data_IF_999893718369
#
_entry.id   IF_999893718369
#
_cell.length_a   1.000
_cell.length_b   1.000
_cell.length_c   1.000
_cell.angle_alpha   90.00
_cell.angle_beta   90.00
_cell.angle_gamma   90.00
#
_symmetry.space_group_name_H-M   'P 1'
#
loop_
_entity.id
_entity.type
_entity.pdbx_description
1 polymer ?
#
# COMPACT_ATOMS: atom_id res chain seq x y z
N UNK A 1 -25.71 25.40 -39.26
CA UNK A 1 -26.05 26.09 -37.84
C UNK A 1 -26.67 25.42 -37.01
N UNK A 2 -25.61 25.39 -35.69
CA UNK A 2 -25.42 24.46 -34.86
C UNK A 2 -26.01 25.54 -33.63
N UNK A 3 -26.94 25.77 -32.61
CA UNK A 3 -27.85 26.33 -31.65
C UNK A 3 -27.34 25.35 -30.45
N UNK A 4 -25.98 26.13 -29.60
CA UNK A 4 -25.83 25.88 -28.72
C UNK A 4 -26.83 25.68 -27.39
N UNK A 5 -27.07 24.17 -26.54
CA UNK A 5 -27.55 24.13 -25.19
C UNK A 5 -26.21 23.79 -24.42
N UNK A 6 -25.35 25.13 -23.84
CA UNK A 6 -24.82 24.33 -22.73
C UNK A 6 -25.57 23.75 -21.67
N UNK A 7 -25.72 22.85 -21.60
CA UNK A 7 -26.19 22.08 -20.29
C UNK A 7 -25.31 22.85 -19.25
N UNK A 8 -26.12 23.30 -18.32
CA UNK A 8 -25.77 23.84 -17.29
C UNK A 8 -25.79 22.81 -15.87
N UNK A 9 -25.39 22.07 -15.79
CA UNK A 9 -25.26 21.13 -14.14
C UNK A 9 -23.92 21.41 -13.67
N UNK A 10 -24.22 21.94 -12.46
CA UNK A 10 -23.74 21.88 -11.18
C UNK A 10 -22.64 20.95 -11.22
N UNK A 11 -21.54 20.54 -11.48
CA UNK A 11 -20.58 19.42 -11.22
C UNK A 11 -20.47 19.35 -9.98
N UNK A 12 -20.73 18.05 -9.20
CA UNK A 12 -20.89 18.04 -7.83
C UNK A 12 -19.55 17.36 -7.41
N UNK A 13 -18.51 17.79 -7.82
CA UNK A 13 -17.27 17.71 -7.87
C UNK A 13 -16.48 17.41 -6.58
N UNK A 14 -16.34 16.74 -5.55
CA UNK A 14 -15.67 17.16 -3.90
C UNK A 14 -15.15 18.24 -4.56
N UNK A 15 -15.06 19.32 -3.49
CA UNK A 15 -13.85 19.92 -3.28
C UNK A 15 -13.11 19.69 -2.16
N UNK A 16 -12.02 18.93 -2.19
CA UNK A 16 -10.98 18.54 -1.18
C UNK A 16 -10.19 19.48 -1.12
N UNK A 17 -9.98 20.11 0.34
CA UNK A 17 -8.62 21.25 0.47
C UNK A 17 -8.08 20.32 1.12
N UNK A 18 -7.52 19.55 2.25
CA UNK A 18 -6.74 19.17 2.84
C UNK A 18 -6.64 17.42 2.49
N UNK A 19 -6.38 16.81 2.63
CA UNK A 19 -6.00 15.18 2.49
C UNK A 19 -4.97 14.63 4.26
N UNK A 20 -5.73 13.66 4.77
CA UNK A 20 -5.50 12.65 5.90
C UNK A 20 -5.03 11.36 5.38
N UNK A 21 -4.09 11.14 5.78
CA UNK A 21 -3.66 9.59 5.57
C UNK A 21 -3.52 8.70 7.24
N UNK A 22 -4.01 7.92 6.74
CA UNK A 22 -3.53 6.55 8.06
C UNK A 22 -2.11 6.09 7.89
N UNK A 23 -1.25 5.86 8.71
CA UNK A 23 0.12 5.33 8.41
C UNK A 23 0.33 3.90 8.30
N UNK A 24 -0.17 3.10 9.13
CA UNK A 24 0.01 1.59 8.99
C UNK A 24 -1.00 0.74 8.12
N UNK A 25 -0.02 -0.19 6.90
CA UNK A 25 -1.13 -0.47 6.33
C UNK A 25 -1.65 0.41 4.97
N UNK A 26 -1.45 1.66 4.81
CA UNK A 26 -1.67 2.65 4.24
C UNK A 26 -1.02 3.08 3.92
N UNK A 27 0.46 3.93 4.63
CA UNK A 27 1.61 4.65 3.87
C UNK A 27 2.89 3.92 3.98
N UNK A 28 2.67 2.77 5.56
CA UNK A 28 3.99 1.91 5.26
C UNK A 28 3.29 0.62 5.85
N UNK A 29 4.03 -0.09 5.19
CA UNK A 29 3.84 -1.99 5.18
C UNK A 29 4.72 -2.19 6.64
N UNK A 30 3.27 -1.75 7.96
CA UNK A 30 4.48 -2.13 9.21
C UNK A 30 4.17 -3.36 9.70
N UNK A 31 2.85 -4.30 9.17
CA UNK A 31 2.55 -5.80 8.68
C UNK A 31 3.67 -6.92 8.51
N UNK A 32 4.12 -6.50 7.77
CA UNK A 32 5.57 -7.47 7.02
C UNK A 32 7.08 -7.10 7.88
N UNK A 33 6.91 -5.79 8.15
CA UNK A 33 8.25 -5.39 9.27
C UNK A 33 8.06 -6.18 10.14
N UNK A 34 7.05 -6.40 10.84
CA UNK A 34 6.91 -6.76 12.17
C UNK A 34 6.62 -8.23 12.01
N UNK A 35 6.30 -8.51 11.24
CA UNK A 35 6.19 -9.99 11.60
C UNK A 35 6.95 -11.28 12.03
N UNK A 36 6.64 -11.93 12.70
CA UNK A 36 7.89 -12.92 13.78
C UNK A 36 8.14 -12.41 14.91
N UNK A 37 7.68 -10.61 15.26
CA UNK A 37 8.21 -10.41 16.75
C UNK A 37 7.28 -10.85 17.52
N UNK A 38 5.99 -11.20 17.64
CA UNK A 38 5.38 -11.90 18.50
C UNK A 38 6.33 -13.32 18.73
N UNK A 39 6.34 -14.07 17.31
CA UNK A 39 6.99 -15.61 17.85
C UNK A 39 8.43 -15.61 18.33
N UNK A 40 9.16 -14.03 17.94
CA UNK A 40 10.61 -14.40 18.48
C UNK A 40 10.01 -14.24 20.33
N UNK A 41 9.09 -13.30 20.78
CA UNK A 41 8.99 -12.96 21.82
C UNK A 41 8.58 -14.69 22.93
N UNK A 42 8.11 -14.87 22.22
CA UNK A 42 6.73 -15.55 22.18
C UNK A 42 8.19 -17.08 22.65
N UNK A 43 9.14 -17.58 21.80
CA UNK A 43 10.30 -18.86 22.08
C UNK A 43 10.68 -18.27 23.36
N UNK A 44 11.08 -16.82 23.98
CA UNK A 44 11.78 -16.72 25.06
C UNK A 44 10.81 -17.54 26.56
N UNK A 45 9.51 -17.49 26.28
CA UNK A 45 8.74 -18.70 26.91
C UNK A 45 8.88 -20.06 26.30
N UNK A 46 9.18 -20.57 25.68
CA UNK A 46 9.04 -21.78 25.07
C UNK A 46 7.22 -22.38 24.56
N UNK A 47 7.12 -20.90 24.14
CA UNK A 47 5.37 -20.87 23.34
C UNK A 47 6.28 -20.93 21.51
N UNK A 48 4.79 -21.20 20.45
CA UNK A 48 5.10 -21.09 19.42
C UNK A 48 3.56 -20.37 18.80
N UNK A 49 3.53 -18.77 18.02
CA UNK A 49 2.96 -18.75 17.00
C UNK A 49 1.31 -19.57 16.48
N UNK A 50 0.43 -19.06 17.19
CA UNK A 50 -0.69 -20.31 16.30
C UNK A 50 -0.94 -19.21 15.47
N UNK A 51 -0.89 -19.19 14.08
CA UNK A 51 -0.59 -18.29 12.93
C UNK A 51 -2.29 -18.34 12.39
N UNK A 52 -3.19 -19.17 12.31
CA UNK A 52 -5.34 -19.33 12.75
C UNK A 52 -5.26 -18.23 13.52
N UNK A 53 -4.75 -18.59 14.98
CA UNK A 53 -6.06 -17.62 15.76
C UNK A 53 -5.39 -16.04 15.88
N UNK A 54 -4.00 -15.72 15.26
CA UNK A 54 -3.46 -14.59 15.03
C UNK A 54 -4.29 -13.31 14.14
N UNK A 55 -4.08 -14.13 13.30
CA UNK A 55 -5.28 -13.36 11.22
C UNK A 55 -6.41 -12.78 12.50
N UNK A 56 -7.44 -14.00 12.93
CA UNK A 56 -8.39 -13.98 13.08
C UNK A 56 -9.14 -13.11 14.47
N UNK A 57 -8.60 -12.76 15.27
CA UNK A 57 -8.73 -11.93 16.54
C UNK A 57 -8.27 -11.02 16.51
N UNK A 58 -7.84 -10.50 16.00
CA UNK A 58 -6.94 -9.40 16.52
C UNK A 58 -7.59 -7.87 15.53
N UNK A 59 -7.96 -7.68 14.85
CA UNK A 59 -8.58 -6.61 13.89
C UNK A 59 -9.45 -5.63 14.74
N UNK A 60 -8.73 -4.35 14.81
CA UNK A 60 -9.63 -3.60 15.56
C UNK A 60 -10.12 -3.42 17.04
N UNK A 61 -8.00 -4.28 18.11
CA UNK A 61 -8.64 -4.10 19.29
C UNK A 61 -6.87 -2.80 19.88
N UNK A 62 -7.29 -2.04 20.81
CA UNK A 62 -6.45 -1.67 21.35
C UNK A 62 -4.70 -2.43 21.66
N UNK A 63 -3.81 -1.96 22.18
CA UNK A 63 -2.69 -2.36 22.86
C UNK A 63 -2.78 -3.02 23.78
N UNK A 64 -3.59 -2.77 24.43
CA UNK A 64 -3.93 -3.33 26.20
C UNK A 64 -4.54 -4.68 25.90
N UNK A 65 -5.71 -4.77 25.40
CA UNK A 65 -6.95 -5.57 24.77
C UNK A 65 -5.86 -6.43 23.99
N UNK A 66 -5.23 -6.59 23.18
CA UNK A 66 -4.32 -7.79 22.22
C UNK A 66 -3.25 -7.79 22.99
N UNK A 67 -2.52 -7.35 23.85
CA UNK A 67 -1.60 -7.65 25.55
C UNK A 67 -2.57 -8.84 26.26
N UNK A 68 -3.12 -7.99 26.84
CA UNK A 68 -4.04 -8.82 27.79
C UNK A 68 -5.07 -10.60 27.10
N UNK A 69 -5.13 -10.07 25.73
CA UNK A 69 -5.24 -11.51 24.99
C UNK A 69 -4.21 -12.66 24.58
N UNK A 70 -2.88 -12.25 24.15
CA UNK A 70 -2.01 -12.44 24.27
C UNK A 70 -1.16 -13.34 25.56
N UNK A 71 -1.05 -12.34 26.33
CA UNK A 71 -0.94 -13.33 27.43
C UNK A 71 -2.01 -14.30 28.04
N UNK A 72 -2.99 -14.02 27.95
CA UNK A 72 -3.96 -14.81 28.41
C UNK A 72 -4.15 -16.37 27.27
N UNK A 73 -4.02 -16.27 26.06
CA UNK A 73 -4.17 -17.55 25.15
C UNK A 73 -2.73 -18.40 24.87
N UNK A 74 -1.32 -17.24 25.40
CA UNK A 74 -0.48 -18.21 25.52
C UNK A 74 -0.03 -18.34 27.01
N UNK A 75 -1.01 -18.34 27.97
CA UNK A 75 -0.78 -18.63 29.21
C UNK A 75 0.86 -18.16 29.92
N UNK A 76 0.88 -16.47 29.14
CA UNK A 76 2.36 -16.26 29.67
C UNK A 76 1.93 -15.76 31.08
N UNK A 77 3.62 -15.76 31.99
CA UNK A 77 3.81 -15.49 33.40
C UNK A 77 4.42 -14.04 33.90
N UNK A 78 3.32 -13.41 32.39
CA UNK A 78 3.69 -11.88 32.33
C UNK A 78 2.02 -11.21 32.82
N UNK A 79 2.07 -9.81 33.01
CA UNK A 79 1.38 -8.63 33.07
C UNK A 79 1.21 -8.37 31.86
N UNK A 80 -0.26 -8.35 31.14
CA UNK A 80 -0.09 -7.41 30.01
C UNK A 80 0.97 -6.09 29.56
N UNK A 81 0.89 -5.75 31.15
CA UNK A 81 2.05 -4.25 30.93
C UNK A 81 3.37 -4.47 30.93
N UNK A 82 3.93 -5.73 31.52
CA UNK A 82 5.06 -6.38 31.51
C UNK A 82 5.14 -7.02 30.00
N UNK A 83 4.64 -7.79 28.70
CA UNK A 83 4.10 -7.94 28.05
C UNK A 83 4.94 -7.19 26.53
N UNK A 84 3.96 -5.89 27.03
CA UNK A 84 3.74 -4.56 26.19
C UNK A 84 5.56 -4.21 26.36
N UNK A 85 6.05 -4.03 27.65
CA UNK A 85 7.21 -3.92 27.79
C UNK A 85 8.56 -4.20 27.29
N UNK A 86 8.08 -5.71 26.91
CA UNK A 86 9.33 -6.83 26.24
C UNK A 86 9.04 -6.72 24.97
N UNK A 87 8.03 -6.47 24.29
CA UNK A 87 7.76 -6.59 22.93
C UNK A 87 7.94 -5.37 22.28
N UNK A 88 7.17 -4.10 22.82
CA UNK A 88 7.58 -2.56 22.29
C UNK A 88 9.10 -2.88 21.64
N UNK A 89 10.32 -2.53 22.63
CA UNK A 89 11.42 -2.27 21.86
C UNK A 89 11.83 -3.31 20.77
N UNK A 90 10.79 -4.82 20.30
CA UNK A 90 11.20 -5.35 19.39
C UNK A 90 10.51 -4.63 17.97
N UNK A 91 9.55 -4.19 18.24
CA UNK A 91 8.62 -3.67 16.97
C UNK A 91 9.36 -2.61 16.69
N UNK A 92 9.88 -1.35 17.33
CA UNK A 92 10.54 -0.51 17.43
C UNK A 92 11.74 -0.50 16.94
N UNK A 93 12.44 -1.79 16.89
CA UNK A 93 13.56 -2.23 15.97
C UNK A 93 13.51 -2.19 14.88
N UNK A 94 11.79 -3.06 14.57
CA UNK A 94 11.29 -3.43 13.36
C UNK A 94 10.47 -2.31 12.39
N UNK A 95 10.49 -1.49 13.39
CA UNK A 95 9.57 -0.72 12.33
C UNK A 95 10.59 0.01 11.46
N UNK A 96 11.83 0.35 11.79
CA UNK A 96 13.05 0.92 10.95
C UNK A 96 13.20 0.80 9.86
N UNK A 97 12.73 -0.79 9.56
CA UNK A 97 12.48 -1.72 8.59
C UNK A 97 11.89 -1.48 7.30
N UNK A 98 10.45 -0.97 7.83
CA UNK A 98 9.33 -0.54 7.27
C UNK A 98 9.59 -0.01 6.00
N UNK A 99 8.76 0.01 5.07
CA UNK A 99 8.80 0.03 3.48
C UNK A 99 7.68 1.64 3.24
N UNK A 100 7.39 2.02 2.82
CA UNK A 100 6.61 2.64 2.35
C UNK A 100 6.14 1.58 1.13
N UNK A 101 4.67 1.80 1.51
CA UNK A 101 4.02 1.25 0.13
C UNK A 101 3.52 1.73 -1.32
N UNK A 102 3.35 1.25 -2.26
CA UNK A 102 3.38 1.57 -3.65
C UNK A 102 2.94 2.64 -4.03
N UNK A 103 3.45 3.76 -4.09
CA UNK A 103 2.95 5.40 -4.46
C UNK A 103 2.73 5.96 -3.25
N UNK A 104 2.93 6.25 -1.91
CA UNK A 104 3.25 6.66 -0.52
C UNK A 104 4.68 7.73 -0.56
N UNK A 105 5.53 7.51 -1.41
CA UNK A 105 6.33 8.46 -1.37
C UNK A 105 5.92 9.70 -2.63
N UNK A 106 5.05 9.23 -3.69
CA UNK A 106 5.18 9.64 -4.51
C UNK A 106 3.63 10.84 -3.97
N UNK A 107 2.87 10.21 -3.65
CA UNK A 107 1.45 11.32 -3.33
C UNK A 107 1.78 12.20 -2.36
N UNK A 108 2.67 11.80 -1.69
CA UNK A 108 3.37 12.64 -0.30
C UNK A 108 4.06 13.78 -0.70
N UNK A 109 5.30 13.69 -1.62
CA UNK A 109 6.10 14.72 -2.55
C UNK A 109 5.01 15.37 -3.37
N UNK A 110 4.26 15.06 -3.88
CA UNK A 110 3.02 15.68 -5.17
C UNK A 110 2.17 16.74 -4.24
N UNK A 111 1.60 16.27 -2.98
CA UNK A 111 1.13 17.52 -2.38
C UNK A 111 1.42 18.08 -1.51
N UNK A 112 2.65 17.55 -1.02
CA UNK A 112 4.22 19.00 -0.61
C UNK A 112 4.10 19.99 -1.60
N UNK A 113 4.74 19.40 -2.51
CA UNK A 113 4.90 20.39 -4.14
C UNK A 113 4.03 21.20 -4.55
N UNK A 114 2.45 20.73 -3.91
CA UNK A 114 1.26 21.63 -4.63
C UNK A 114 0.59 22.52 -3.56
N UNK A 115 1.72 22.31 -2.64
CA UNK A 115 0.97 23.02 -1.08
C UNK A 115 -0.39 22.23 -0.41
N UNK A 116 -0.71 21.15 -0.66
CA UNK A 116 -2.36 20.25 -0.33
C UNK A 116 -1.69 20.60 1.07
N UNK A 117 -2.68 20.80 2.02
CA UNK A 117 -2.53 20.57 3.74
C UNK A 117 -2.51 19.16 3.69
N UNK A 118 -1.41 18.22 4.27
CA UNK A 118 -1.95 16.82 4.54
C UNK A 118 -1.39 16.61 5.78
N UNK A 119 -2.32 15.85 6.96
CA UNK A 119 -2.39 15.54 8.06
C UNK A 119 -1.74 13.99 7.87
N UNK A 120 -1.19 13.31 9.08
CA UNK A 120 -1.18 11.57 9.41
C UNK A 120 -1.86 11.66 10.75
N UNK A 121 -2.65 10.50 10.72
CA UNK A 121 -3.89 10.32 12.24
C UNK A 121 -3.56 8.70 11.78
N UNK A 122 -3.00 8.61 13.20
CA UNK A 122 -2.93 7.05 13.25
C UNK A 122 -3.75 6.38 14.71
N UNK A 123 -3.66 5.14 14.86
CA UNK A 123 -3.99 4.87 15.93
C UNK A 123 -3.15 3.74 16.60
N UNK A 124 -1.90 4.72 16.65
CA UNK A 124 -0.26 4.30 16.96
C UNK A 124 -0.51 5.49 17.90
N UNK A 125 0.22 5.00 19.14
CA UNK A 125 1.02 6.47 19.85
C UNK A 125 1.72 7.50 19.04
N UNK A 126 1.56 8.34 19.47
CA UNK A 126 2.47 9.40 18.73
C UNK A 126 3.86 9.39 18.87
N UNK A 127 4.50 8.58 20.15
CA UNK A 127 5.99 8.21 20.33
C UNK A 127 5.87 7.13 19.33
N UNK A 128 5.06 6.23 18.77
CA UNK A 128 5.68 5.02 17.89
C UNK A 128 5.36 5.48 16.63
N UNK A 129 4.10 6.55 16.34
CA UNK A 129 4.68 7.29 14.88
C UNK A 129 5.91 7.72 14.66
N UNK A 130 6.76 8.87 15.46
CA UNK A 130 7.75 9.18 15.66
C UNK A 130 8.65 8.16 15.14
N UNK A 131 8.67 6.62 15.98
CA UNK A 131 9.10 5.60 15.57
C UNK A 131 9.42 5.00 14.62
N UNK A 132 8.59 5.25 13.64
CA UNK A 132 8.42 4.81 12.33
C UNK A 132 8.64 5.53 10.80
N UNK A 133 8.36 7.25 10.91
CA UNK A 133 8.53 8.02 10.31
C UNK A 133 9.85 8.51 9.54
N UNK A 134 10.80 8.81 10.21
CA UNK A 134 11.88 9.08 10.21
C UNK A 134 12.55 8.46 9.39
N UNK A 135 12.49 7.49 8.91
CA UNK A 135 13.39 6.61 8.15
C UNK A 135 12.48 6.91 6.54
N UNK A 136 12.14 7.44 6.23
CA UNK A 136 11.28 8.37 5.32
C UNK A 136 11.67 9.53 4.53
N UNK A 137 12.32 9.79 4.14
CA UNK A 137 13.11 11.10 3.54
C UNK A 137 11.68 12.14 3.16
N UNK A 138 11.84 13.40 4.19
CA UNK A 138 10.98 14.50 3.86
C UNK A 138 9.58 13.99 4.90
N UNK A 139 9.12 13.11 5.02
CA UNK A 139 7.95 12.33 5.72
C UNK A 139 7.40 13.48 6.88
N UNK A 140 8.73 13.14 7.85
CA UNK A 140 8.06 14.17 8.83
C UNK A 140 7.82 15.81 8.71
N UNK A 141 8.42 16.13 7.69
CA UNK A 141 8.39 18.04 7.44
C UNK A 141 7.14 17.87 6.74
N UNK A 142 6.75 16.95 5.77
CA UNK A 142 5.58 17.02 4.81
C UNK A 142 4.45 17.37 5.69
N UNK A 143 4.33 16.28 6.70
CA UNK A 143 2.99 16.88 7.49
C UNK A 143 2.99 18.04 8.37
N UNK A 144 1.76 18.55 7.83
CA UNK A 144 1.66 20.07 8.74
C UNK A 144 0.90 19.11 10.47
N UNK A 145 0.28 18.23 10.15
CA UNK A 145 -0.38 17.82 11.70
C UNK A 145 0.05 16.55 11.83
N UNK A 146 0.15 16.11 12.63
CA UNK A 146 0.60 14.55 12.93
C UNK A 146 -0.13 14.18 14.47
N UNK A 147 -0.96 13.05 14.43
CA UNK A 147 -1.83 12.94 15.56
C UNK A 147 -1.40 11.67 15.76
N UNK A 148 -1.16 10.65 17.06
CA UNK A 148 -1.42 9.69 17.88
C UNK A 148 -2.84 9.49 18.36
N UNK A 149 -3.07 8.20 18.54
CA UNK A 149 -4.31 8.03 19.86
C UNK A 149 -4.42 8.98 21.37
N UNK A 150 -2.96 8.78 21.90
CA UNK A 150 -2.81 9.68 23.07
C UNK A 150 -3.02 11.40 23.03
N UNK A 151 -3.73 11.71 21.54
CA UNK A 151 -3.92 12.88 21.50
C UNK A 151 -5.28 13.25 21.07
N UNK A 152 -5.91 12.22 21.35
CA UNK A 152 -7.76 12.33 21.32
C UNK A 152 -8.17 11.66 22.47
N UNK A 153 -9.77 11.54 22.52
CA UNK A 153 -10.25 11.53 23.79
C UNK A 153 -10.50 9.77 23.51
N UNK A 154 -10.66 9.32 21.87
CA UNK A 154 -11.39 8.16 21.46
C UNK A 154 -10.74 7.94 19.91
N UNK A 155 -9.67 7.20 19.66
CA UNK A 155 -9.28 6.68 18.98
C UNK A 155 -10.20 6.02 17.66
N UNK A 156 -10.00 5.60 16.20
CA UNK A 156 -10.88 5.00 15.65
C UNK A 156 -11.39 3.60 16.06
N UNK A 157 -12.40 3.40 15.27
CA UNK A 157 -13.41 4.09 14.73
C UNK A 157 -14.19 4.90 15.36
N UNK A 158 -13.64 5.76 16.28
CA UNK A 158 -14.23 7.09 16.73
C UNK A 158 -13.89 8.24 15.77
N UNK A 159 -14.68 9.61 15.45
CA UNK A 159 -14.56 10.14 14.35
C UNK A 159 -12.75 11.15 15.05
N UNK A 160 -13.05 11.39 16.16
CA UNK A 160 -12.16 12.32 16.93
C UNK A 160 -10.55 12.61 16.27
N UNK A 161 -9.84 11.14 15.89
CA UNK A 161 -8.44 11.91 15.34
C UNK A 161 -8.64 12.37 14.36
N UNK A 162 -9.72 12.02 13.37
CA UNK A 162 -10.07 13.07 11.95
C UNK A 162 -10.39 13.84 12.21
N UNK A 163 -11.36 14.49 12.72
CA UNK A 163 -11.60 15.81 13.01
C UNK A 163 -10.80 16.49 13.93
N UNK A 164 -10.24 16.07 14.70
CA UNK A 164 -8.87 17.42 15.26
C UNK A 164 -7.66 17.28 14.02
N UNK A 165 -7.68 16.44 13.42
CA UNK A 165 -6.75 16.48 12.17
C UNK A 165 -7.09 17.86 11.29
N UNK A 166 -8.67 18.11 10.79
CA UNK A 166 -9.13 18.58 10.31
C UNK A 166 -9.25 20.21 10.90
N UNK A 167 -9.56 19.87 12.24
CA UNK A 167 -9.63 21.33 12.63
C UNK A 167 -7.76 21.78 13.00
N UNK A 168 -7.05 21.24 13.24
CA UNK A 168 -5.52 22.20 12.96
C UNK A 168 -4.93 22.28 11.97
N UNK A 169 -5.38 21.31 10.66
CA UNK A 169 -5.11 22.21 9.65
C UNK A 169 -5.69 22.87 8.91
N UNK A 170 -7.11 23.46 10.12
CA UNK A 170 -8.07 24.92 9.86
C UNK A 170 -8.81 24.91 8.60
N UNK A 171 -8.95 23.43 8.25
CA UNK A 171 -10.31 22.70 7.46
C UNK A 171 -11.50 21.76 7.89
N UNK A 172 -12.56 22.52 7.24
CA UNK A 172 -13.86 21.81 7.53
C UNK A 172 -13.54 20.13 7.38
N UNK A 173 -13.78 19.49 8.01
CA UNK A 173 -13.86 17.99 7.39
C UNK A 173 -15.09 17.24 6.72
N UNK A 174 -15.43 18.12 5.84
CA UNK A 174 -16.37 17.99 4.95
C UNK A 174 -15.01 17.72 3.58
N UNK A 175 -14.10 18.90 3.38
CA UNK A 175 -13.45 19.27 2.44
C UNK A 175 -12.22 18.50 2.69
N UNK A 176 -12.14 17.75 3.79
CA UNK A 176 -10.63 16.20 3.94
C UNK A 176 -11.27 14.98 2.88
N UNK A 177 -10.06 15.30 2.74
CA UNK A 177 -9.90 13.23 2.03
C UNK A 177 -9.13 12.59 3.06
N UNK A 178 -9.68 11.34 3.18
CA UNK A 178 -8.89 10.26 4.25
C UNK A 178 -8.04 9.28 3.12
N UNK A 179 -7.24 8.80 3.45
CA UNK A 179 -6.85 7.65 2.76
C UNK A 179 -6.42 6.50 4.35
N UNK A 180 -6.65 5.40 4.03
CA UNK A 180 -7.24 4.60 5.02
C UNK A 180 -7.08 3.02 4.17
N UNK A 181 -6.90 1.98 5.33
CA UNK A 181 -6.97 0.24 4.48
C UNK A 181 -7.87 -0.25 4.99
N UNK A 182 -8.00 0.06 6.74
CA UNK A 182 -8.89 -0.43 7.59
C UNK A 182 -10.25 0.11 7.92
N UNK A 183 -11.21 -1.22 8.13
CA UNK A 183 -12.54 -0.87 8.15
C UNK A 183 -12.74 -0.10 9.19
N UNK A 184 -11.86 -0.02 10.51
CA UNK A 184 -11.96 0.81 11.50
C UNK A 184 -11.48 2.38 11.24
N UNK A 185 -10.51 2.51 10.26
CA UNK A 185 -10.45 3.68 9.89
C UNK A 185 -11.11 4.15 8.92
N UNK A 186 -11.60 3.49 7.79
CA UNK A 186 -12.92 3.53 6.89
C UNK A 186 -14.00 4.32 8.42
N UNK A 187 -14.75 3.47 8.94
CA UNK A 187 -15.81 4.18 9.88
C UNK A 187 -15.89 4.83 10.92
N UNK A 188 -13.98 5.59 11.14
CA UNK A 188 -13.60 6.75 11.87
C UNK A 188 -13.89 7.94 10.86
N UNK A 189 -13.55 7.77 9.47
CA UNK A 189 -13.82 8.88 8.75
C UNK A 189 -15.27 8.73 7.63
N UNK A 190 -15.88 8.30 7.77
CA UNK A 190 -17.46 8.02 7.50
C UNK A 190 -18.26 8.71 8.54
N UNK A 191 -17.95 8.33 10.20
CA UNK A 191 -18.38 9.16 11.17
C UNK A 191 -18.22 10.90 11.41
N UNK A 192 -16.93 11.44 10.63
CA UNK A 192 -16.56 12.88 10.67
C UNK A 192 -16.91 13.07 9.33
N UNK A 193 -17.79 12.60 8.49
CA UNK A 193 -18.17 13.29 7.12
C UNK A 193 -17.44 13.26 6.38
N UNK A 194 -15.93 12.61 6.19
CA UNK A 194 -15.18 12.97 5.15
C UNK A 194 -15.26 12.75 4.26
N UNK A 195 -13.97 12.80 2.92
CA UNK A 195 -14.05 11.56 1.74
C UNK A 195 -12.87 10.55 1.67
N UNK A 196 -13.25 9.78 1.23
CA UNK A 196 -12.64 8.69 1.87
C UNK A 196 -11.93 7.44 0.58
N UNK A 197 -10.76 7.41 0.18
CA UNK A 197 -10.56 6.25 -0.38
C UNK A 197 -9.47 5.38 0.44
N UNK A 198 -10.17 3.95 0.20
CA UNK A 198 -10.07 3.17 0.87
C UNK A 198 -8.63 2.12 0.11
N UNK A 199 -7.62 1.60 0.69
CA UNK A 199 -6.60 0.72 0.30
C UNK A 199 -6.66 -0.21 0.86
N UNK A 200 -7.60 -0.97 0.86
CA UNK A 200 -7.34 -2.28 2.04
C UNK A 200 -6.47 -3.44 1.74
N UNK A 201 -5.32 -3.78 3.06
CA UNK A 201 -4.67 -5.19 2.36
C UNK A 201 -5.70 -6.42 2.79
N UNK A 202 -5.13 -7.13 2.77
CA UNK A 202 -5.83 -8.30 2.07
C UNK A 202 -7.27 -8.97 2.94
N UNK A 203 -7.80 -9.13 2.44
CA UNK A 203 -9.29 -9.65 3.53
C UNK A 203 -9.70 -8.36 4.06
N UNK A 204 -9.94 -7.43 4.14
CA UNK A 204 -10.42 -6.18 4.25
C UNK A 204 -12.01 -5.51 3.63
N UNK A 205 -12.24 -6.75 2.68
CA UNK A 205 -13.26 -6.38 1.79
C UNK A 205 -14.73 -5.50 2.22
N UNK A 206 -15.02 -5.63 3.19
CA UNK A 206 -15.93 -4.90 3.98
C UNK A 206 -15.59 -2.99 4.13
N UNK A 207 -14.17 -2.68 3.81
CA UNK A 207 -13.74 -0.98 3.36
C UNK A 207 -14.70 -0.57 2.50
N UNK A 208 -14.86 -1.54 1.42
CA UNK A 208 -15.16 -1.00 0.06
C UNK A 208 -16.86 -0.27 0.95
N UNK A 209 -17.74 -1.10 1.59
CA UNK A 209 -19.23 -0.32 0.99
C UNK A 209 -19.53 1.45 1.60
N UNK A 210 -18.60 1.53 2.84
CA UNK A 210 -18.31 2.93 3.33
C UNK A 210 -17.51 4.08 2.59
N UNK A 211 -16.45 3.34 1.58
CA UNK A 211 -15.24 4.21 1.19
C UNK A 211 -15.80 5.17 -0.16
N UNK A 212 -15.55 6.27 -0.59
CA UNK A 212 -16.06 6.92 -1.94
C UNK A 212 -15.34 6.02 -2.90
N UNK A 213 -14.33 5.56 -3.04
CA UNK A 213 -13.53 4.93 -4.12
C UNK A 213 -12.71 4.05 -3.14
N UNK A 214 -12.41 2.54 -3.78
CA UNK A 214 -11.51 1.30 -2.98
C UNK A 214 -10.47 1.32 -4.29
N UNK A 215 -8.77 1.18 -4.19
CA UNK A 215 -7.96 1.32 -4.69
C UNK A 215 -7.17 0.03 -4.19
N UNK A 216 -6.51 -0.69 -5.20
CA UNK A 216 -5.42 -2.03 -5.31
C UNK A 216 -4.15 -0.97 -4.60
N UNK A 217 -4.15 0.21 -4.96
CA UNK A 217 -2.57 0.64 -4.56
C UNK A 217 -2.65 2.23 -4.81
N UNK A 218 -2.19 3.12 -3.95
CA UNK A 218 -2.10 4.16 -3.77
C UNK A 218 -1.40 5.13 -5.43
N UNK A 219 -0.98 4.42 -6.47
CA UNK A 219 -0.52 4.09 -7.38
C UNK A 219 -1.93 4.73 -8.79
N UNK A 220 -3.01 3.86 -8.36
CA UNK A 220 -4.10 3.92 -9.05
C UNK A 220 -4.69 5.37 -8.72
N UNK A 221 -4.43 6.39 -7.69
CA UNK A 221 -5.07 7.50 -7.36
C UNK A 221 -4.86 8.62 -8.31
N UNK A 222 -6.15 9.37 -8.54
CA UNK A 222 -6.20 10.07 -9.43
C UNK A 222 -6.94 11.51 -8.84
N UNK A 223 -5.81 12.77 -8.40
CA UNK A 223 -6.27 14.09 -7.62
C UNK A 223 -7.37 14.71 -8.55
N UNK A 224 -7.46 14.78 -9.52
CA UNK A 224 -8.20 15.29 -10.08
C UNK A 224 -9.75 14.83 -10.20
N UNK A 225 -10.11 13.95 -9.98
CA UNK A 225 -11.25 13.35 -9.68
C UNK A 225 -11.87 14.36 -8.28
N UNK A 226 -10.92 14.59 -7.32
CA UNK A 226 -10.88 15.25 -5.87
C UNK A 226 -11.21 16.73 -5.70
N UNK A 227 -10.91 17.59 -7.12
CA UNK A 227 -10.34 18.86 -7.76
C UNK A 227 -9.03 19.08 -6.87
N UNK A 228 -8.55 18.31 -6.66
CA UNK A 228 -6.79 18.58 -6.60
C UNK A 228 -5.83 18.46 -7.51
N UNK A 229 -4.70 19.10 -7.56
CA UNK A 229 -3.77 19.27 -8.60
C UNK A 229 -3.85 17.99 -9.44
N UNK A 230 -3.87 17.29 -10.72
CA UNK A 230 -3.13 16.52 -11.26
C UNK A 230 -1.97 16.16 -11.18
N UNK A 231 -1.21 14.73 -11.25
CA UNK A 231 0.07 14.70 -11.19
C UNK A 231 0.61 14.70 -12.79
N UNK A 232 2.29 15.34 -12.39
CA UNK A 232 2.42 15.98 -13.49
C UNK A 232 3.87 15.26 -14.19
N UNK A 233 4.01 13.91 -13.68
CA UNK A 233 5.08 12.78 -13.77
C UNK A 233 4.84 11.83 -14.37
N UNK A 234 3.80 11.63 -15.32
CA UNK A 234 3.09 10.49 -15.83
C UNK A 234 3.74 10.71 -17.35
N UNK A 235 4.80 9.51 -18.10
CA UNK A 235 5.62 9.58 -19.23
C UNK A 235 4.63 8.88 -19.60
N UNK A 236 4.16 9.46 -21.04
CA UNK A 236 3.25 9.24 -21.69
C UNK A 236 1.93 8.07 -21.05
N UNK A 237 1.68 6.58 -21.25
CA UNK A 237 0.88 5.97 -20.17
C UNK A 237 1.49 5.32 -19.01
N UNK A 238 2.69 5.75 -18.83
CA UNK A 238 3.48 5.09 -17.63
C UNK A 238 4.08 6.16 -16.61
N UNK A 239 4.00 5.18 -15.25
CA UNK A 239 4.36 5.98 -13.75
C UNK A 239 5.70 5.21 -13.68
N UNK A 240 7.01 6.15 -13.90
CA UNK A 240 8.48 5.62 -12.91
C UNK A 240 7.59 5.22 -11.72
N UNK A 241 8.05 4.07 -11.05
CA UNK A 241 8.13 3.86 -9.65
C UNK A 241 9.18 3.63 -8.88
N UNK A 242 9.43 3.46 -7.81
CA UNK A 242 10.61 3.32 -6.96
C UNK A 242 10.52 1.51 -7.57
N UNK A 243 12.05 1.04 -7.00
CA UNK A 243 12.20 -0.44 -7.66
C UNK A 243 11.59 -1.43 -6.55
N UNK A 244 10.53 -2.25 -7.48
CA UNK A 244 10.24 -3.66 -6.68
C UNK A 244 10.80 -4.51 -7.22
N UNK A 245 11.50 -5.65 -6.55
CA UNK A 245 12.40 -6.32 -6.43
C UNK A 245 11.69 -7.86 -6.71
N UNK A 246 11.40 -8.41 -7.30
CA UNK A 246 10.90 -9.72 -7.44
C UNK A 246 12.08 -10.92 -7.39
N UNK A 247 11.78 -12.36 -7.18
CA UNK A 247 12.85 -13.69 -7.06
C UNK A 247 11.60 -14.83 -7.02
N UNK A 248 12.04 -15.66 -8.05
CA UNK A 248 11.52 -17.05 -7.75
C UNK A 248 11.45 -17.90 -9.03
N UNK A 249 10.97 -18.73 -9.29
CA UNK A 249 11.05 -19.92 -10.64
C UNK A 249 10.23 -19.24 -11.70
N UNK A 250 10.70 -19.48 -12.77
CA UNK A 250 9.89 -18.85 -13.96
C UNK A 250 9.15 -20.63 -14.15
N UNK A 251 8.24 -20.75 -14.58
CA UNK A 251 7.56 -21.65 -14.95
C UNK A 251 6.24 -21.33 -16.07
N UNK A 252 6.79 -21.35 -17.37
CA UNK A 252 5.49 -21.55 -18.57
C UNK A 252 4.91 -19.78 -18.24
N UNK A 253 5.55 -18.51 -18.38
CA UNK A 253 5.01 -17.05 -18.30
C UNK A 253 4.35 -16.96 -16.98
N UNK A 254 4.95 -17.96 -15.82
CA UNK A 254 4.49 -17.34 -14.40
C UNK A 254 5.92 -17.33 -13.32
N UNK A 255 5.81 -16.59 -12.67
CA UNK A 255 6.82 -16.58 -11.49
C UNK A 255 6.26 -17.33 -10.31
N UNK A 256 6.68 -18.70 -9.46
CA UNK A 256 6.43 -19.80 -9.00
C UNK A 256 7.13 -19.06 -7.18
N UNK A 257 6.69 -19.04 -5.95
CA UNK A 257 7.45 -18.97 -5.56
C UNK A 257 8.29 -20.11 -4.88
N UNK A 258 9.37 -20.00 -4.16
CA UNK A 258 9.88 -20.82 -3.61
C UNK A 258 9.75 -21.17 -2.10
N UNK A 259 10.31 -21.98 -1.52
CA UNK A 259 9.39 -22.10 -0.08
C UNK A 259 10.25 -21.72 0.76
N UNK A 260 11.39 -20.76 0.38
CA UNK A 260 11.85 -19.85 1.28
C UNK A 260 11.70 -18.88 1.75
N UNK A 261 10.61 -17.84 0.39
CA UNK A 261 10.18 -16.87 0.49
C UNK A 261 8.31 -17.13 0.51
N UNK A 262 8.04 -17.16 1.13
CA UNK A 262 6.43 -17.06 1.46
C UNK A 262 5.61 -16.12 1.28
N UNK A 263 6.20 -15.33 0.58
CA UNK A 263 5.71 -13.88 -0.26
C UNK A 263 6.77 -13.83 -0.80
N UNK A 264 6.59 -13.08 -1.97
CA UNK A 264 7.31 -12.33 -2.81
C UNK A 264 8.10 -11.27 -2.01
N UNK A 265 8.19 -11.26 -1.06
CA UNK A 265 8.82 -10.05 -0.72
C UNK A 265 7.94 -8.64 -1.13
N UNK A 266 6.65 -9.01 -1.47
CA UNK A 266 5.83 -7.45 -1.90
C UNK A 266 4.79 -7.75 -1.09
N UNK A 267 4.77 -6.15 -1.29
CA UNK A 267 3.03 -5.46 -0.32
C UNK A 267 1.81 -6.26 -1.53
N UNK A 268 0.88 -6.53 -0.26
CA UNK A 268 -0.31 -6.85 -0.94
C UNK A 268 -0.98 -5.98 -2.37
N UNK A 269 -0.72 -4.37 -1.76
CA UNK A 269 -0.91 -3.36 -2.55
C UNK A 269 0.06 -3.45 -3.93
N UNK A 270 1.04 -4.23 -4.03
CA UNK A 270 1.25 -4.61 -5.22
C UNK A 270 0.17 -5.36 -6.01
N UNK A 271 -0.67 -4.76 -7.15
CA UNK A 271 -1.37 -5.44 -7.80
C UNK A 271 -1.29 -4.55 -8.96
N UNK A 272 -1.74 -4.85 -10.47
CA UNK A 272 -1.31 -4.50 -11.84
C UNK A 272 -0.30 -4.69 -12.55
N UNK A 273 0.05 -3.90 -13.87
CA UNK A 273 0.67 -4.73 -14.85
C UNK A 273 1.58 -3.11 -14.75
N UNK A 274 2.84 -3.84 -14.81
CA UNK A 274 4.53 -3.26 -14.27
C UNK A 274 5.30 -3.57 -15.21
N UNK A 275 6.30 -3.36 -15.71
CA UNK A 275 7.44 -3.19 -16.32
C UNK A 275 8.75 -2.86 -16.00
N UNK A 276 9.67 -3.82 -15.86
CA UNK A 276 10.87 -3.40 -15.72
C UNK A 276 11.94 -4.40 -16.37
N UNK A 277 13.06 -4.99 -15.90
CA UNK A 277 13.93 -6.23 -16.24
C UNK A 277 13.70 -6.90 -15.92
N UNK A 278 14.34 -8.64 -16.54
CA UNK A 278 14.64 -9.69 -15.57
C UNK A 278 15.99 -10.02 -16.23
N UNK A 279 16.35 -10.76 -15.23
CA UNK A 279 17.85 -11.15 -15.09
C UNK A 279 17.65 -12.91 -14.72
N UNK A 280 18.07 -13.66 -16.10
CA UNK A 280 17.69 -15.36 -15.91
C UNK A 280 19.39 -15.52 -15.84
N UNK A 281 19.99 -15.52 -16.13
CA UNK A 281 21.15 -15.56 -15.69
C UNK A 281 22.70 -14.52 -15.49
N UNK A 282 24.12 -14.50 -15.74
CA UNK A 282 24.83 -13.82 -14.90
C UNK A 282 25.48 -12.56 -16.02
N UNK A 283 24.79 -12.75 -17.64
CA UNK A 283 25.03 -12.12 -18.48
C UNK A 283 23.86 -11.59 -19.41
N UNK A 284 22.79 -11.34 -19.17
CA UNK A 284 21.89 -11.12 -19.99
C UNK A 284 20.54 -10.76 -18.89
N UNK A 285 20.25 -9.86 -19.53
CA UNK A 285 19.15 -8.82 -18.74
C UNK A 285 18.25 -8.69 -19.94
N UNK A 286 16.55 -8.47 -19.94
CA UNK A 286 15.78 -8.62 -20.81
C UNK A 286 14.57 -7.91 -20.23
N UNK A 287 14.29 -6.75 -21.03
CA UNK A 287 12.66 -5.78 -20.95
C UNK A 287 11.79 -6.96 -20.49
N UNK A 288 10.40 -6.73 -19.77
CA UNK A 288 9.85 -7.24 -19.34
C UNK A 288 8.72 -6.83 -18.58
N UNK A 289 7.33 -7.41 -18.97
CA UNK A 289 6.39 -6.92 -18.82
C UNK A 289 5.27 -7.40 -17.67
N UNK A 290 5.39 -7.57 -16.61
CA UNK A 290 4.94 -8.12 -15.74
C UNK A 290 3.47 -7.88 -15.59
N UNK A 291 2.47 -9.35 -14.86
CA UNK A 291 1.14 -8.66 -14.50
C UNK A 291 1.20 -9.40 -13.20
N UNK A 292 0.67 -8.63 -11.88
CA UNK A 292 0.28 -8.72 -10.85
C UNK A 292 -0.97 -9.27 -9.98
N UNK A 293 -1.59 -10.09 -10.20
CA UNK A 293 -3.18 -10.39 -9.13
C UNK A 293 -3.37 -10.77 -8.08
N UNK A 294 -4.43 -10.75 -8.07
CA UNK A 294 -4.59 -11.90 -6.67
C UNK A 294 -5.06 -13.01 -7.26
N UNK A 295 -4.58 -14.40 -6.36
CA UNK A 295 -5.27 -15.74 -6.66
C UNK A 295 -5.84 -16.54 -5.45
N UNK A 296 -7.09 -16.38 -5.44
CA UNK A 296 -7.93 -16.82 -4.62
C UNK A 296 -7.36 -18.62 -4.30
N UNK A 297 -6.62 -18.95 -5.23
CA UNK A 297 -6.70 -20.87 -5.88
C UNK A 297 -5.48 -20.80 -5.03
N UNK A 298 -4.01 -20.05 -5.09
CA UNK A 298 -2.51 -20.45 -4.30
C UNK A 298 -2.23 -19.89 -3.06
N UNK A 299 -1.44 -21.04 -2.63
CA UNK A 299 -0.85 -20.64 -1.10
C UNK A 299 -0.06 -19.21 -0.98
N UNK A 300 0.71 -18.69 -2.45
CA UNK A 300 1.29 -17.34 -2.75
C UNK A 300 0.00 -16.17 -2.13
N UNK A 301 -0.97 -16.40 -2.51
CA UNK A 301 -2.35 -15.28 -3.00
C UNK A 301 -2.16 -14.60 -4.14
N UNK A 302 -0.72 -14.52 -4.79
CA UNK A 302 -0.84 -13.52 -5.63
C UNK A 302 -0.29 -14.21 -7.26
N UNK A 303 -0.80 -14.46 -8.54
CA UNK A 303 0.14 -14.80 -9.54
C UNK A 303 0.39 -13.53 -9.69
N UNK A 304 1.66 -14.12 -10.30
CA UNK A 304 2.95 -13.28 -11.31
C UNK A 304 2.93 -13.69 -12.78
N UNK A 305 2.46 -12.90 -13.56
CA UNK A 305 2.70 -13.36 -14.71
C UNK A 305 3.68 -12.45 -15.31
N UNK A 306 5.00 -13.17 -16.27
CA UNK A 306 5.66 -12.71 -16.87
C UNK A 306 6.12 -12.63 -18.29
N UNK A 307 5.99 -11.48 -18.87
CA UNK A 307 6.61 -11.62 -20.34
C UNK A 307 7.88 -10.69 -20.68
N UNK A 308 8.04 -11.80 -21.73
CA UNK A 308 9.93 -10.94 -22.23
C UNK A 308 9.46 -10.33 -23.25
N UNK A 309 9.69 -9.30 -24.00
CA UNK A 309 9.63 -8.34 -24.75
C UNK A 309 10.18 -8.52 -25.72
N UNK A 310 12.19 -8.48 -25.50
CA UNK A 310 12.74 -8.63 -26.40
C UNK A 310 13.70 -9.79 -26.50
N UNK A 311 13.27 -11.11 -26.02
CA UNK A 311 13.71 -12.66 -26.17
C UNK A 311 13.42 -13.30 -27.38
N UNK A 312 14.55 -12.87 -27.98
CA UNK A 312 14.36 -14.07 -29.51
C UNK A 312 14.60 -15.20 -28.93
N UNK A 313 14.87 -15.62 -27.91
CA UNK A 313 14.85 -16.95 -27.42
C UNK A 313 13.95 -17.41 -26.39
N UNK A 314 13.66 -18.79 -27.02
CA UNK A 314 12.41 -19.31 -25.74
C UNK A 314 13.10 -19.69 -24.43
N UNK A 315 13.12 -18.62 -23.39
CA UNK A 315 13.49 -18.58 -22.05
C UNK A 315 12.96 -20.12 -21.54
N UNK A 316 14.08 -20.72 -20.61
CA UNK A 316 13.57 -22.39 -20.59
C UNK A 316 12.96 -22.05 -19.55
N UNK A 317 11.69 -22.84 -19.46
CA UNK A 317 10.95 -23.02 -18.05
C UNK A 317 11.96 -23.65 -17.13
N UNK A 318 11.23 -23.36 -15.73
CA UNK A 318 12.40 -24.06 -14.38
C UNK A 318 13.23 -23.44 -14.49
N UNK A 319 14.01 -21.85 -14.79
CA UNK A 319 15.03 -21.17 -14.50
C UNK A 319 14.86 -19.93 -13.09
N UNK A 320 15.32 -20.21 -11.98
CA UNK A 320 15.53 -19.09 -11.18
C UNK A 320 15.80 -17.89 -11.97
N UNK A 321 14.79 -16.57 -11.73
CA UNK A 321 15.02 -15.28 -12.47
C UNK A 321 14.53 -14.43 -11.32
N UNK A 322 15.51 -13.06 -11.77
CA UNK A 322 15.13 -12.29 -10.82
C UNK A 322 14.72 -10.77 -11.23
N UNK A 323 13.80 -10.07 -10.74
CA UNK A 323 12.87 -9.01 -11.95
C UNK A 323 13.12 -7.92 -11.31
N UNK A 324 13.51 -6.78 -11.74
CA UNK A 324 13.55 -5.70 -11.53
C UNK A 324 12.62 -4.26 -11.89
N UNK A 325 11.04 -4.23 -11.19
CA UNK A 325 10.40 -3.92 -11.69
C UNK A 325 10.38 -1.90 -11.28
N UNK A 326 10.38 -0.86 -12.30
CA UNK A 326 10.67 0.35 -12.61
C UNK A 326 9.99 0.74 -12.91
N UNK A 327 8.67 0.86 -13.64
CA UNK A 327 7.39 1.28 -13.84
C UNK A 327 5.86 0.55 -13.86
N UNK A 328 4.95 1.38 -13.67
CA UNK A 328 3.52 0.95 -13.67
C UNK A 328 2.90 1.56 -15.19
N UNK A 329 1.95 0.72 -15.74
CA UNK A 329 1.12 1.23 -16.25
C UNK A 329 -0.25 1.44 -15.91
N UNK A 330 -0.71 2.13 -16.32
CA UNK A 330 -2.39 2.47 -16.04
C UNK A 330 -3.34 1.50 -16.96
N UNK A 331 -3.85 0.41 -15.91
CA UNK A 331 -4.97 0.15 -17.05
C UNK A 331 -6.08 0.83 -16.50
N UNK A 332 -6.73 0.55 -18.39
CA UNK A 332 -8.02 1.58 -18.46
C UNK A 332 -8.79 1.32 -17.69
N UNK A 333 -9.11 -0.39 -17.30
CA UNK A 333 -10.77 -0.66 -17.04
C UNK A 333 -9.82 -1.59 -15.61
N UNK A 334 -10.49 -1.27 -14.73
CA UNK A 334 -9.96 -1.83 -13.23
C UNK A 334 -10.91 -3.06 -12.77
N UNK A 335 -11.84 -3.52 -13.65
CA UNK A 335 -12.87 -4.08 -13.21
C UNK A 335 -12.66 -5.74 -13.68
N UNK A 336 -11.90 -5.76 -14.45
CA UNK A 336 -11.63 -7.32 -14.45
C UNK A 336 -10.26 -7.85 -14.58
N UNK A 337 -8.98 -7.73 -14.17
CA UNK A 337 -7.75 -8.09 -13.85
C UNK A 337 -7.82 -9.66 -13.86
N UNK A 338 -8.70 -9.97 -14.60
CA UNK A 338 -8.54 -11.61 -14.33
C UNK A 338 -7.99 -12.26 -15.77
N UNK A 339 -8.13 -11.81 -16.96
CA UNK A 339 -7.36 -11.82 -17.70
C UNK A 339 -6.85 -10.31 -18.94
N UNK A 340 -5.73 -10.48 -18.85
CA UNK A 340 -5.27 -9.09 -20.03
C UNK A 340 -5.44 -9.67 -21.56
N UNK A 341 -6.56 -9.14 -21.78
CA UNK A 341 -7.15 -9.69 -23.01
C UNK A 341 -5.76 -9.85 -24.01
N UNK A 342 -5.90 -10.68 -24.94
CA UNK A 342 -4.78 -10.21 -25.74
C UNK A 342 -4.32 -9.31 -26.80
N UNK A 343 -5.11 -8.66 -27.17
CA UNK A 343 -5.08 -7.54 -27.79
C UNK A 343 -4.27 -6.21 -26.69
N UNK A 344 -4.71 -6.64 -25.79
CA UNK A 344 -4.47 -5.28 -24.74
C UNK A 344 -2.91 -5.92 -24.37
N UNK A 345 -2.16 -6.97 -24.29
CA UNK A 345 -1.01 -7.09 -24.12
C UNK A 345 -0.12 -6.78 -24.67
N UNK A 346 -0.35 -6.76 -26.20
CA UNK A 346 0.53 -6.19 -27.37
C UNK A 346 0.76 -4.54 -26.95
N UNK A 347 0.03 -4.10 -26.94
CA UNK A 347 -0.52 -2.54 -26.33
C UNK A 347 1.02 -2.64 -25.68
N UNK A 348 0.74 -3.11 -23.83
CA UNK A 348 1.24 -2.76 -22.88
C UNK A 348 2.69 -3.18 -23.42
N UNK A 349 2.93 -4.53 -23.79
CA UNK A 349 4.58 -4.26 -24.44
C UNK A 349 5.07 -3.58 -24.76
N UNK A 350 4.45 -2.89 -25.87
CA UNK A 350 4.61 -1.62 -26.80
C UNK A 350 5.19 -0.72 -25.84
N UNK A 351 4.26 -0.10 -24.97
CA UNK A 351 4.43 0.80 -24.10
C UNK A 351 5.68 0.47 -23.08
N UNK A 352 5.35 -0.90 -22.73
CA UNK A 352 7.02 -1.02 -21.90
C UNK A 352 8.05 -0.58 -22.31
N UNK A 353 8.28 -1.49 -24.13
CA UNK A 353 9.63 -1.27 -24.75
C UNK A 353 9.96 0.01 -24.82
N UNK A 354 8.90 0.97 -25.03
CA UNK A 354 9.31 2.55 -25.43
C UNK A 354 9.67 2.98 -24.53
N UNK A 355 8.94 2.80 -22.75
CA UNK A 355 9.39 3.48 -21.71
C UNK A 355 11.04 2.71 -21.02
N UNK A 356 11.08 1.44 -21.29
CA UNK A 356 12.91 1.34 -20.78
C UNK A 356 13.46 1.74 -21.99
N UNK A 357 13.38 2.42 -23.04
CA UNK A 357 14.50 2.64 -23.63
C UNK A 357 14.55 4.21 -23.14
N UNK A 358 13.92 4.59 -22.59
CA UNK A 358 14.20 5.92 -21.56
C UNK A 358 15.32 6.61 -20.97
N UNK A 359 15.84 6.84 -20.81
CA UNK A 359 17.54 7.30 -20.20
C UNK A 359 17.39 7.10 -18.30
N UNK A 360 15.79 7.71 -18.16
CA UNK A 360 15.70 7.57 -16.66
C UNK A 360 14.92 6.42 -16.47
N UNK A 361 15.21 5.10 -16.99
CA UNK A 361 14.41 3.94 -16.55
C UNK A 361 15.52 2.69 -17.33
N UNK A 362 16.42 2.97 -17.75
CA UNK A 362 17.19 2.19 -18.72
C UNK A 362 18.53 1.71 -17.72
N UNK A 363 18.69 2.49 -16.59
CA UNK A 363 20.03 2.40 -15.29
C UNK A 363 19.58 1.43 -14.47
N UNK A 364 18.85 0.11 -14.39
CA UNK A 364 18.49 -0.86 -13.47
C UNK A 364 19.10 -1.88 -13.36
#
# INVERSE_FOLDING_TARGET
MSNCCKINGCSNQPNILAVIFDLDGTLLDTERATRGVLNELLGKYGKEVNKEREEKKRLGMTQKESAALIVKDYQLSLTPEQFIKEINPLYIQRWREAKALPGANRIIKHFLKNGVPMALASNSLREYIYAKIPYHEGWTESFSVILGNDQVKFGKPAPDLFEEAAKRMGVNATNCLVFEDSLVGVKAAHAAKMKIVAVPSRGESDCCKLANVTLNSLLEFQPEQWGLPPFDDWVDSTLPIEPIHLSGLYVTGSLLETKENITFGIPDQVIGIYFGWAKVDTDTNFKTLVSISLDLSSVSNKKVSVWFIDANTDIKSEQQIQICLVGYIRAWDNKKLGSVEMEKLEEYKSIAKASLDLPSLSSF
#
